data_IF_101139668743
#
_entry.id   IF_101139668743
#
_cell.length_a   1.000
_cell.length_b   1.000
_cell.length_c   1.000
_cell.angle_alpha   90.00
_cell.angle_beta   90.00
_cell.angle_gamma   90.00
#
_symmetry.space_group_name_H-M   'P 1'
#
loop_
_entity.id
_entity.type
_entity.pdbx_description
1 polymer ?
#
# COMPACT_ATOMS: atom_id res chain seq x y z
N UNK A 1 -25.09 -23.73 2.58
CA UNK A 1 -23.79 -22.59 2.37
C UNK A 1 -23.34 -21.78 3.07
N UNK A 2 -22.04 -21.80 3.39
CA UNK A 2 -21.39 -21.07 4.60
C UNK A 2 -21.62 -19.47 4.12
N UNK A 3 -22.04 -18.89 5.25
CA UNK A 3 -21.71 -16.93 4.71
C UNK A 3 -20.58 -16.68 5.63
N UNK A 4 -19.94 -16.03 5.21
CA UNK A 4 -18.46 -15.56 5.96
C UNK A 4 -18.86 -14.06 5.92
N UNK A 5 -18.60 -12.97 6.52
CA UNK A 5 -18.75 -11.67 7.11
C UNK A 5 -17.55 -10.92 6.91
N UNK A 6 -16.95 -10.22 5.87
CA UNK A 6 -15.50 -9.80 5.52
C UNK A 6 -16.11 -8.09 5.95
N UNK A 7 -15.55 -7.69 6.83
CA UNK A 7 -15.26 -6.33 7.31
C UNK A 7 -14.09 -5.55 6.97
N UNK A 8 -14.36 -4.62 6.19
CA UNK A 8 -13.07 -3.63 5.66
C UNK A 8 -13.20 -4.15 4.29
N UNK A 9 -13.46 -2.65 3.74
CA UNK A 9 -14.08 -2.79 2.18
C UNK A 9 -12.58 -2.20 1.16
N UNK A 10 -11.40 -2.05 1.55
CA UNK A 10 -10.29 -2.06 1.28
C UNK A 10 -9.59 -3.56 0.72
N UNK A 11 -8.35 -3.24 -0.22
CA UNK A 11 -7.86 -4.25 -1.16
C UNK A 11 -7.86 -5.79 -0.26
N UNK A 12 -7.43 -5.64 1.06
CA UNK A 12 -7.12 -6.57 1.71
C UNK A 12 -8.62 -7.50 2.12
N UNK A 13 -9.92 -6.58 2.14
CA UNK A 13 -11.41 -7.17 2.40
C UNK A 13 -11.42 -7.66 1.05
N UNK A 14 -11.76 -6.90 -0.18
CA UNK A 14 -11.73 -7.65 -1.58
C UNK A 14 -11.11 -8.65 -1.88
N UNK A 15 -9.83 -9.03 -1.50
CA UNK A 15 -9.20 -10.40 -1.99
C UNK A 15 -9.55 -11.32 -0.75
N UNK A 16 -9.98 -11.14 0.61
CA UNK A 16 -10.46 -12.27 1.44
C UNK A 16 -11.87 -12.66 0.76
N UNK A 17 -13.02 -11.27 0.53
CA UNK A 17 -14.20 -11.81 0.23
C UNK A 17 -14.02 -12.53 -1.19
N UNK A 18 -13.01 -12.11 -2.14
CA UNK A 18 -13.14 -13.05 -3.26
C UNK A 18 -12.78 -14.34 -3.37
N UNK A 19 -11.71 -14.44 -2.08
CA UNK A 19 -11.21 -16.47 -1.84
C UNK A 19 -12.60 -16.95 -1.37
N UNK A 20 -13.14 -16.60 0.08
CA UNK A 20 -14.57 -17.15 0.24
C UNK A 20 -15.23 -17.67 -0.94
N UNK A 21 -15.71 -16.88 -1.96
CA UNK A 21 -16.57 -16.83 -3.02
C UNK A 21 -16.02 -17.89 -4.02
N UNK A 22 -14.68 -17.82 -4.36
CA UNK A 22 -13.72 -18.75 -5.16
C UNK A 22 -13.75 -20.00 -4.22
N UNK A 23 -13.77 -20.32 -3.49
CA UNK A 23 -14.01 -21.31 -2.34
C UNK A 23 -15.77 -22.26 -2.54
N UNK A 24 -16.49 -21.24 -3.02
CA UNK A 24 -17.91 -21.77 -3.01
C UNK A 24 -18.97 -21.13 -1.96
N UNK A 25 -18.29 -20.29 -1.07
CA UNK A 25 -19.02 -19.83 -0.51
C UNK A 25 -19.54 -18.15 -0.43
N UNK A 26 -20.70 -17.72 0.33
CA UNK A 26 -21.44 -16.50 0.33
C UNK A 26 -20.51 -15.73 1.33
N UNK A 27 -19.85 -14.85 0.49
CA UNK A 27 -18.74 -13.34 1.73
C UNK A 27 -20.51 -12.15 1.56
N UNK A 28 -20.34 -11.90 2.52
CA UNK A 28 -21.08 -10.75 2.86
C UNK A 28 -19.66 -9.90 3.32
N UNK A 29 -19.24 -8.51 2.46
CA UNK A 29 -18.48 -8.00 2.56
C UNK A 29 -19.21 -6.03 3.17
N UNK A 30 -18.53 -5.69 4.48
CA UNK A 30 -19.33 -4.78 4.84
C UNK A 30 -17.76 -3.63 4.75
N UNK A 31 -18.25 -2.20 4.12
CA UNK A 31 -17.51 -1.15 3.91
C UNK A 31 -18.21 0.14 5.12
N UNK A 32 -17.65 0.98 5.34
CA UNK A 32 -17.90 2.58 5.70
C UNK A 32 -18.58 3.48 4.43
N UNK A 33 -18.07 3.53 3.25
CA UNK A 33 -18.25 4.57 2.70
C UNK A 33 -18.02 4.27 1.23
N UNK A 34 -18.61 4.80 0.12
CA UNK A 34 -18.18 4.94 -1.30
C UNK A 34 -16.79 5.91 -1.10
N UNK A 35 -15.95 6.27 -2.35
CA UNK A 35 -15.56 5.01 -3.24
C UNK A 35 -15.03 3.38 -2.33
N UNK A 36 -15.41 2.49 -2.44
CA UNK A 36 -14.88 1.24 -1.98
C UNK A 36 -12.75 1.15 -2.35
N UNK A 37 -12.26 0.75 -1.92
CA UNK A 37 -10.66 -0.05 -2.08
C UNK A 37 -9.66 0.72 -0.36
N UNK A 38 -10.43 1.36 0.28
CA UNK A 38 -9.67 2.00 1.45
C UNK A 38 -8.52 2.99 1.02
N UNK A 39 -7.62 2.65 1.01
CA UNK A 39 -6.11 3.36 0.85
C UNK A 39 -6.00 3.22 -0.86
N UNK A 40 -6.43 2.26 -1.37
CA UNK A 40 -6.49 1.70 -2.62
C UNK A 40 -7.82 2.67 -3.76
N UNK A 41 -8.65 3.59 -2.91
CA UNK A 41 -9.75 4.51 -3.65
C UNK A 41 -8.77 5.60 -4.38
N UNK A 42 -9.81 6.20 -5.23
CA UNK A 42 -9.15 7.59 -5.57
C UNK A 42 -9.04 8.44 -4.61
N UNK A 43 -7.65 9.48 -4.34
CA UNK A 43 -7.59 10.68 -3.58
C UNK A 43 -9.42 11.43 -3.72
N UNK A 44 -9.12 11.78 -4.76
CA UNK A 44 -10.68 12.60 -5.72
C UNK A 44 -11.34 12.00 -7.00
N UNK A 45 -12.52 11.75 -7.03
CA UNK A 45 -13.26 11.19 -8.34
C UNK A 45 -13.26 12.03 -9.12
N UNK A 46 -13.30 13.40 -9.00
CA UNK A 46 -13.23 14.73 -9.92
C UNK A 46 -11.95 14.76 -10.18
N UNK A 47 -11.01 14.36 -9.62
CA UNK A 47 -9.36 14.92 -10.27
C UNK A 47 -8.76 14.25 -11.68
N UNK A 48 -8.11 15.32 -12.48
CA UNK A 48 -8.15 14.94 -13.55
C UNK A 48 -6.66 13.56 -13.38
N UNK A 49 -5.98 14.30 -12.42
CA UNK A 49 -4.92 12.93 -12.31
C UNK A 49 -4.95 11.85 -11.16
N UNK A 50 -4.28 10.74 -11.85
CA UNK A 50 -4.76 9.38 -11.31
C UNK A 50 -3.77 9.30 -9.74
N UNK A 51 -3.95 9.65 -8.86
CA UNK A 51 -3.45 10.13 -7.72
C UNK A 51 -4.10 8.33 -6.40
N UNK A 52 -3.64 7.91 -6.19
CA UNK A 52 -3.24 6.63 -5.50
C UNK A 52 -2.96 7.30 -3.66
N UNK A 53 -4.04 7.33 -3.14
CA UNK A 53 -3.47 8.02 -1.23
C UNK A 53 -2.54 7.03 -1.14
N UNK A 54 -2.47 5.69 -1.73
CA UNK A 54 -0.50 5.48 -0.81
C UNK A 54 -0.36 4.71 -2.15
N UNK A 55 1.26 4.82 -2.73
CA UNK A 55 2.14 4.40 -3.49
C UNK A 55 2.41 2.97 -3.56
N UNK A 56 1.85 1.84 -3.33
CA UNK A 56 2.38 0.63 -2.76
C UNK A 56 3.09 0.12 -4.38
N UNK A 57 4.36 -0.38 -4.23
CA UNK A 57 4.64 -1.82 -5.47
C UNK A 57 5.13 -2.79 -4.80
N UNK A 58 4.76 -3.74 -6.08
CA UNK A 58 5.49 -4.97 -5.47
C UNK A 58 6.44 -5.92 -6.38
N UNK A 59 6.67 -6.78 -5.73
CA UNK A 59 7.70 -7.89 -7.03
C UNK A 59 6.91 -8.27 -7.93
N UNK A 60 7.50 -8.46 -9.43
CA UNK A 60 7.50 -9.32 -10.47
C UNK A 60 7.49 -10.57 -9.91
N UNK A 61 6.41 -11.74 -9.82
CA UNK A 61 6.72 -12.76 -9.68
C UNK A 61 6.63 -13.06 -7.82
N UNK A 62 6.57 -11.58 -7.21
CA UNK A 62 6.40 -11.78 -5.72
C UNK A 62 4.60 -12.51 -5.22
N UNK A 63 5.00 -12.53 -4.20
CA UNK A 63 3.67 -12.86 -3.40
C UNK A 63 2.23 -11.84 -4.13
N UNK A 64 2.45 -10.60 -4.18
CA UNK A 64 0.86 -10.04 -4.80
C UNK A 64 0.81 -10.24 -6.59
N UNK A 65 1.74 -10.53 -7.11
CA UNK A 65 1.99 -10.88 -8.86
C UNK A 65 1.40 -11.72 -8.60
N UNK A 66 1.80 -12.93 -7.55
CA UNK A 66 1.22 -14.89 -7.26
C UNK A 66 -0.23 -14.59 -7.40
N UNK A 67 -0.71 -13.81 -6.22
CA UNK A 67 -1.98 -13.80 -5.90
C UNK A 67 -3.06 -13.14 -6.80
N UNK A 68 -2.68 -12.34 -7.26
CA UNK A 68 -3.72 -11.43 -8.37
C UNK A 68 -3.87 -12.60 -9.83
N UNK A 69 -2.62 -12.99 -9.93
CA UNK A 69 -2.58 -14.23 -10.88
C UNK A 69 -3.64 -15.49 -10.97
N UNK A 70 -3.91 -15.77 -9.44
CA UNK A 70 -4.83 -16.86 -9.11
C UNK A 70 -5.60 -16.37 -9.15
N UNK A 71 -6.45 -15.11 -8.78
CA UNK A 71 -7.30 -14.27 -8.66
C UNK A 71 -8.00 -14.42 -10.28
N UNK A 72 -7.40 -14.33 -11.01
CA UNK A 72 -7.19 -14.32 -12.57
C UNK A 72 -7.97 -12.31 -12.55
N UNK A 73 -7.21 -11.39 -11.88
CA UNK A 73 -7.44 -10.12 -11.67
C UNK A 73 -5.95 -9.74 -12.59
N UNK A 74 -6.48 -8.99 -13.55
CA UNK A 74 -5.30 -8.58 -14.47
C UNK A 74 -4.55 -7.30 -13.99
N UNK A 75 -3.16 -6.83 -13.98
CA UNK A 75 -2.52 -6.16 -13.02
C UNK A 75 -1.84 -5.19 -13.99
N UNK A 76 -1.51 -4.62 -14.96
CA UNK A 76 -1.16 -3.84 -16.03
C UNK A 76 -0.12 -2.93 -15.48
N UNK A 77 1.38 -2.90 -15.47
CA UNK A 77 1.92 -2.32 -14.74
C UNK A 77 3.43 -2.26 -15.00
N UNK A 78 4.43 -0.89 -14.54
CA UNK A 78 5.64 -0.40 -14.97
C UNK A 78 6.78 -1.08 -14.22
N UNK A 79 7.47 -1.32 -14.11
CA UNK A 79 9.30 -1.35 -13.80
C UNK A 79 9.75 -0.23 -13.01
N UNK A 80 9.53 -0.13 -12.13
CA UNK A 80 10.82 0.88 -11.45
C UNK A 80 12.42 0.92 -11.22
N UNK A 81 13.36 0.89 -12.11
CA UNK A 81 14.91 0.67 -11.60
C UNK A 81 15.11 1.36 -10.12
N UNK A 82 16.13 0.46 -9.48
CA UNK A 82 16.36 0.77 -8.65
C UNK A 82 17.01 2.24 -8.26
N UNK A 83 17.51 2.30 -9.45
CA UNK A 83 18.42 3.90 -9.77
C UNK A 83 17.51 4.99 -9.61
N UNK A 84 16.28 4.98 -9.92
CA UNK A 84 15.46 5.92 -9.43
C UNK A 84 14.54 5.95 -8.08
N UNK A 85 15.11 5.08 -7.27
CA UNK A 85 15.21 5.72 -5.59
C UNK A 85 16.29 6.38 -4.98
N UNK A 86 16.01 6.38 -4.44
CA UNK A 86 17.25 7.44 -3.35
C UNK A 86 16.55 7.83 -2.19
N UNK A 87 17.73 7.96 -0.91
CA UNK A 87 17.09 8.45 0.53
C UNK A 87 18.16 9.41 0.08
N UNK A 88 17.48 10.65 1.19
CA UNK A 88 18.24 11.98 1.49
C UNK A 88 18.42 12.39 2.93
N UNK A 89 19.39 12.48 3.43
CA UNK A 89 20.05 12.83 4.69
C UNK A 89 20.72 13.74 4.86
N UNK A 90 21.14 14.80 5.61
CA UNK A 90 21.61 16.11 5.78
C UNK A 90 21.76 16.70 3.97
N UNK A 91 20.50 17.36 3.94
CA UNK A 91 20.04 16.80 2.62
C UNK A 91 20.84 16.75 1.15
N UNK A 92 21.58 15.66 1.44
CA UNK A 92 22.32 14.66 0.36
C UNK A 92 21.55 13.31 -0.36
N UNK A 93 21.44 13.34 -1.48
CA UNK A 93 20.77 12.70 -2.38
C UNK A 93 21.89 11.60 -2.73
N UNK A 94 21.53 10.54 -1.61
CA UNK A 94 22.12 8.43 -2.26
C UNK A 94 21.06 7.80 -2.70
N UNK A 95 21.44 7.58 -4.13
CA UNK A 95 20.61 6.22 -5.16
C UNK A 95 21.00 5.44 -4.80
N UNK A 96 20.22 4.48 -4.36
CA UNK A 96 20.26 3.12 -4.79
C UNK A 96 20.97 2.59 -5.60
N UNK A 97 21.60 1.75 -5.40
CA UNK A 97 22.55 0.77 -6.54
C UNK A 97 22.01 0.25 -7.73
N UNK A 98 22.31 0.42 -8.32
CA UNK A 98 21.68 -0.46 -9.61
C UNK A 98 21.76 -1.86 -9.50
N UNK A 99 20.62 -2.62 -9.90
CA UNK A 99 20.21 -3.85 -9.54
C UNK A 99 21.24 -5.20 -9.31
N UNK A 100 22.01 -5.58 -8.19
CA UNK A 100 22.68 -6.65 -7.34
C UNK A 100 22.10 -7.82 -8.08
N UNK A 101 22.71 -8.30 -8.17
CA UNK A 101 21.66 -10.13 -8.66
C UNK A 101 23.08 -10.96 -8.25
N UNK A 102 23.08 -12.23 -8.36
CA UNK A 102 24.12 -13.60 -7.99
C UNK A 102 25.10 -13.35 -8.54
N UNK A 103 24.94 -12.32 -10.04
CA UNK A 103 26.52 -12.74 -10.52
C UNK A 103 26.83 -10.84 -10.88
N UNK A 104 25.90 -10.14 -10.19
CA UNK A 104 26.58 -9.21 -10.24
C UNK A 104 26.53 -8.17 -9.28
N UNK A 105 27.97 -7.52 -8.82
CA UNK A 105 28.01 -6.81 -7.86
C UNK A 105 27.45 -5.60 -7.93
N UNK A 106 26.82 -4.73 -6.79
CA UNK A 106 26.13 -3.36 -6.89
C UNK A 106 27.77 -2.45 -7.21
N UNK A 107 27.23 -1.26 -7.76
CA UNK A 107 28.12 0.16 -8.18
C UNK A 107 27.58 0.58 -7.41
N UNK A 108 28.29 1.90 -7.33
CA UNK A 108 27.74 2.99 -6.51
C UNK A 108 28.63 3.14 -4.90
N UNK A 109 28.13 4.57 -4.53
CA UNK A 109 28.44 4.97 -3.13
C UNK A 109 27.81 3.73 -2.13
N UNK A 110 26.19 3.21 -2.27
CA UNK A 110 25.73 2.45 -1.20
C UNK A 110 26.22 0.85 -2.15
N UNK A 111 27.61 0.80 -2.71
CA UNK A 111 28.28 -0.99 -2.95
C UNK A 111 28.34 -2.01 -1.91
N UNK A 112 29.29 -1.29 -0.36
CA UNK A 112 29.52 -1.97 0.28
C UNK A 112 28.62 -2.53 1.38
N UNK A 113 27.41 -1.14 1.21
CA UNK A 113 26.70 -1.26 2.46
C UNK A 113 25.34 -1.80 1.68
N UNK A 114 25.50 -2.12 0.76
CA UNK A 114 23.95 -2.88 0.08
C UNK A 114 24.09 -4.17 0.13
N UNK A 115 25.87 -4.92 0.18
CA UNK A 115 25.47 -6.18 0.73
C UNK A 115 25.63 -6.70 2.14
N UNK A 116 26.02 -5.95 3.33
CA UNK A 116 25.79 -5.76 4.57
C UNK A 116 24.11 -5.68 4.77
N UNK A 117 23.19 -4.67 4.11
CA UNK A 117 21.47 -4.55 3.96
C UNK A 117 21.21 -6.24 3.41
N UNK A 118 21.54 -6.36 2.54
CA UNK A 118 20.85 -8.07 2.13
C UNK A 118 21.47 -8.93 2.88
N UNK A 119 22.47 -8.95 3.76
CA UNK A 119 22.80 -10.02 4.90
C UNK A 119 22.20 -9.88 6.16
N UNK A 120 21.74 -8.69 6.21
CA UNK A 120 21.08 -8.32 7.39
C UNK A 120 19.75 -8.70 7.22
N UNK A 121 19.15 -8.66 6.27
CA UNK A 121 17.71 -9.39 5.91
C UNK A 121 18.07 -10.93 6.04
N UNK A 122 18.82 -11.26 5.62
CA UNK A 122 18.74 -12.91 5.21
C UNK A 122 18.66 -13.42 6.91
N UNK A 123 19.42 -12.60 7.75
CA UNK A 123 19.61 -13.06 9.05
C UNK A 123 18.60 -12.52 10.51
N UNK A 124 17.54 -11.38 9.29
CA UNK A 124 16.34 -11.19 10.48
C UNK A 124 16.74 -9.85 11.34
N UNK A 125 17.59 -9.37 10.59
CA UNK A 125 18.73 -8.50 11.92
C UNK A 125 18.44 -6.59 11.04
N UNK A 126 17.84 -6.44 9.88
CA UNK A 126 17.36 -5.26 9.16
C UNK A 126 17.04 -4.03 10.31
N UNK A 127 16.16 -4.67 11.31
CA UNK A 127 16.47 -3.32 12.70
C UNK A 127 17.73 -2.90 13.45
N UNK A 128 18.58 -3.71 13.52
CA UNK A 128 19.89 -3.55 14.10
C UNK A 128 20.45 -2.10 13.19
N UNK A 129 20.16 -2.05 11.76
CA UNK A 129 21.47 -1.52 10.85
C UNK A 129 20.86 0.15 11.54
N UNK A 130 22.05 0.99 10.62
CA UNK A 130 22.24 2.91 11.34
C UNK A 130 22.62 3.51 10.18
N UNK A 131 22.44 4.79 10.34
CA UNK A 131 22.51 5.36 9.48
C UNK A 131 22.20 5.26 7.94
N UNK A 132 22.77 5.59 7.06
CA UNK A 132 22.12 5.46 5.02
C UNK A 132 21.66 4.45 4.99
N UNK A 133 22.00 3.18 5.60
CA UNK A 133 21.70 1.87 4.92
C UNK A 133 20.62 1.58 5.76
N UNK A 134 20.11 1.97 7.16
CA UNK A 134 18.79 2.07 7.48
C UNK A 134 17.73 2.77 6.92
N UNK A 135 18.27 3.90 6.41
CA UNK A 135 17.10 4.81 5.49
C UNK A 135 16.82 3.97 4.58
N UNK A 136 17.70 3.36 3.54
CA UNK A 136 17.59 2.29 2.31
C UNK A 136 16.31 1.18 2.45
N UNK A 137 16.49 0.93 4.30
CA UNK A 137 15.63 -0.30 4.43
C UNK A 137 14.27 0.17 4.82
N UNK A 138 14.13 1.44 5.18
CA UNK A 138 13.10 1.94 5.75
C UNK A 138 12.35 1.81 4.20
N UNK A 139 13.19 2.60 2.87
CA UNK A 139 12.79 3.20 1.84
C UNK A 139 12.30 2.19 1.31
N UNK A 140 12.93 0.76 1.22
CA UNK A 140 11.97 -0.51 1.04
C UNK A 140 10.97 -0.71 1.11
N UNK A 141 11.11 -0.69 2.97
CA UNK A 141 9.80 -1.22 3.55
C UNK A 141 8.30 -0.43 3.02
N UNK A 142 8.58 0.86 2.88
CA UNK A 142 7.87 2.09 2.91
C UNK A 142 7.24 1.39 1.00
N UNK A 143 7.87 1.19 0.07
CA UNK A 143 7.60 0.80 -0.77
C UNK A 143 6.54 -0.26 -1.00
N UNK A 144 6.90 -1.11 0.52
CA UNK A 144 6.55 -2.78 0.39
C UNK A 144 4.93 -2.52 0.96
N UNK A 145 4.76 -2.14 1.95
CA UNK A 145 3.74 -2.24 3.03
C UNK A 145 3.62 -0.27 3.92
N UNK A 146 4.35 0.48 2.62
CA UNK A 146 4.48 1.97 3.78
C UNK A 146 4.32 1.99 5.65
N UNK A 147 5.47 1.24 5.73
CA UNK A 147 5.56 1.37 7.14
C UNK A 147 7.25 1.58 7.44
N UNK A 148 7.31 2.83 8.05
CA UNK A 148 8.28 3.19 7.88
C UNK A 148 10.01 2.79 8.69
N UNK A 149 9.71 1.33 8.96
CA UNK A 149 10.25 0.40 9.71
C UNK A 149 10.87 -0.46 9.00
N UNK A 150 12.27 -0.92 9.33
CA UNK A 150 13.16 -2.04 8.15
C UNK A 150 12.33 -3.32 8.78
N UNK A 151 12.13 -3.47 7.62
CA UNK A 151 11.63 -5.22 6.86
C UNK A 151 12.11 -6.04 6.25
N UNK A 152 12.87 -7.04 6.73
CA UNK A 152 13.59 -8.00 6.20
C UNK A 152 13.09 -8.54 4.52
N UNK A 153 11.60 -9.02 4.80
CA UNK A 153 10.94 -9.23 3.20
C UNK A 153 11.11 -8.25 2.66
N UNK A 154 10.92 -7.00 2.99
CA UNK A 154 11.11 -5.66 1.03
C UNK A 154 12.04 -5.55 1.38
N UNK A 155 13.29 -5.89 2.03
CA UNK A 155 14.68 -6.12 1.19
C UNK A 155 14.90 -7.13 0.81
N UNK A 156 14.91 -8.26 1.31
CA UNK A 156 14.70 -9.11 0.29
C UNK A 156 14.00 -9.19 -1.55
N UNK A 157 12.55 -8.78 -1.32
CA UNK A 157 12.07 -8.89 -2.60
C UNK A 157 12.63 -7.72 -3.33
N UNK A 158 12.93 -6.69 -2.96
CA UNK A 158 13.25 -5.23 -3.40
C UNK A 158 14.85 -5.43 -3.64
N UNK A 159 15.61 -5.60 -3.07
CA UNK A 159 16.90 -5.21 -2.72
C UNK A 159 17.51 -6.36 -3.87
N UNK A 160 17.31 -8.02 -3.13
CA UNK A 160 18.28 -8.83 -3.79
C UNK A 160 17.14 -9.42 -5.20
N UNK A 161 16.24 -9.48 -5.23
CA UNK A 161 15.45 -9.64 -6.57
C UNK A 161 15.44 -8.16 -7.37
N UNK A 162 15.57 -7.02 -7.10
CA UNK A 162 15.37 -6.03 -7.73
C UNK A 162 14.47 -6.04 -9.01
N UNK A 163 13.14 -5.15 -9.01
CA UNK A 163 11.91 -5.09 -9.85
C UNK A 163 10.83 -4.80 -9.37
N UNK A 164 10.96 -3.56 -8.36
CA UNK A 164 9.69 -3.35 -7.70
C UNK A 164 8.81 -2.58 -9.62
N UNK A 165 7.83 -2.76 -9.04
CA UNK A 165 6.87 -2.86 -10.25
C UNK A 165 5.42 -1.47 -9.29
N UNK A 166 4.92 -0.92 -10.33
CA UNK A 166 3.96 0.16 -9.73
C UNK A 166 2.57 -0.37 -11.16
N UNK A 167 1.62 -0.10 -10.39
CA UNK A 167 0.32 -0.27 -10.85
C UNK A 167 0.02 1.10 -12.24
N UNK A 168 -0.30 0.66 -13.27
CA UNK A 168 -0.18 1.59 -14.77
C UNK A 168 -1.51 2.77 -14.08
N UNK A 169 -2.60 1.96 -13.97
CA UNK A 169 -3.68 2.51 -13.49
C UNK A 169 -4.11 2.92 -12.00
N UNK A 170 -3.06 3.00 -11.78
CA UNK A 170 -3.08 2.83 -10.04
C UNK A 170 -3.78 1.84 -9.24
N UNK A 171 -3.76 1.92 -7.92
CA UNK A 171 -4.66 0.89 -6.97
C UNK A 171 -5.71 1.09 -6.98
N UNK A 172 -5.99 1.85 -7.15
CA UNK A 172 -8.17 2.20 -7.67
C UNK A 172 -8.09 1.44 -8.75
N UNK A 173 -7.24 1.40 -9.64
CA UNK A 173 -7.55 0.10 -11.19
C UNK A 173 -8.21 -1.14 -10.71
N UNK A 174 -6.86 -1.35 -9.75
CA UNK A 174 -6.68 -2.56 -9.23
C UNK A 174 -7.96 -2.94 -8.37
N UNK A 175 -8.25 -2.42 -7.41
CA UNK A 175 -9.51 -2.20 -6.44
C UNK A 175 -10.97 -2.46 -7.45
N UNK A 176 -10.69 -1.28 -8.94
CA UNK A 176 -12.34 -1.54 -9.67
C UNK A 176 -12.41 -3.02 -10.37
N UNK A 177 -10.91 -3.44 -10.65
CA UNK A 177 -11.21 -5.16 -10.92
C UNK A 177 -11.37 -6.01 -9.84
N UNK A 178 -11.13 -5.62 -8.83
CA UNK A 178 -11.26 -6.78 -7.93
C UNK A 178 -12.92 -6.96 -7.49
N UNK A 179 -13.32 -5.49 -7.22
CA UNK A 179 -14.68 -5.29 -7.55
C UNK A 179 -15.36 -6.16 -8.27
N UNK A 180 -14.83 -5.79 -9.52
CA UNK A 180 -16.05 -6.27 -10.34
C UNK A 180 -15.64 -8.21 -10.57
N UNK A 181 -14.45 -9.08 -9.98
CA UNK A 181 -14.63 -10.07 -9.92
C UNK A 181 -15.34 -10.37 -8.80
N UNK A 182 -15.64 -9.67 -7.36
CA UNK A 182 -16.32 -9.90 -6.37
C UNK A 182 -17.87 -10.38 -7.32
N UNK A 183 -18.36 -9.03 -8.05
CA UNK A 183 -19.65 -9.10 -8.54
C UNK A 183 -20.33 -10.26 -9.33
N UNK A 184 -19.03 -10.85 -9.82
CA UNK A 184 -18.75 -12.41 -10.40
C UNK A 184 -18.84 -13.68 -9.47
N UNK A 185 -19.04 -13.06 -8.44
CA UNK A 185 -18.83 -14.64 -7.19
C UNK A 185 -20.21 -14.69 -6.47
N UNK A 186 -19.87 -15.15 -5.60
CA UNK A 186 -20.97 -14.86 -4.39
C UNK A 186 -20.88 -13.83 -3.07
N UNK A 187 -20.34 -13.16 -3.80
CA UNK A 187 -20.00 -11.67 -2.78
C UNK A 187 -21.19 -10.61 -2.86
N UNK A 188 -21.83 -10.61 -1.71
CA UNK A 188 -22.74 -9.35 -1.18
C UNK A 188 -21.97 -8.69 -0.34
N UNK A 189 -22.00 -6.97 -1.28
CA UNK A 189 -21.80 -5.81 -0.76
C UNK A 189 -22.96 -4.91 0.59
N UNK A 190 -22.22 -4.63 1.58
CA UNK A 190 -23.13 -3.91 2.91
C UNK A 190 -22.26 -2.85 2.94
N UNK A 191 -22.34 -1.58 1.89
CA UNK A 191 -20.99 -0.64 1.83
C UNK A 191 -21.79 0.81 2.67
N UNK A 192 -23.21 0.59 3.20
CA UNK A 192 -24.19 2.06 3.69
C UNK A 192 -24.09 1.89 5.14
N UNK A 193 -22.40 2.18 5.32
CA UNK A 193 -22.16 2.02 6.74
C UNK A 193 -21.24 1.32 7.62
N UNK A 194 -21.09 1.60 9.04
CA UNK A 194 -20.14 1.22 9.64
C UNK A 194 -20.59 0.04 10.50
N UNK A 195 -20.18 -0.95 10.32
CA UNK A 195 -20.25 -2.21 11.65
C UNK A 195 -19.81 -1.58 12.84
N UNK A 196 -20.92 -1.24 13.66
CA UNK A 196 -21.05 -1.31 14.86
C UNK A 196 -20.58 -2.39 15.87
N UNK A 197 -20.20 -3.63 15.66
CA UNK A 197 -20.15 -4.92 16.71
C UNK A 197 -20.45 -6.43 15.98
N UNK A 198 -20.35 -7.12 17.10
CA UNK A 198 -20.88 -8.55 16.84
C UNK A 198 -21.45 -8.99 17.87
N UNK A 199 -22.49 -10.43 17.08
CA UNK A 199 -23.40 -10.69 18.11
C UNK A 199 -22.75 -12.21 18.45
N UNK A 200 -22.33 -12.42 19.63
CA UNK A 200 -21.84 -13.90 20.20
C UNK A 200 -23.05 -14.42 20.86
N UNK A 201 -22.55 -15.48 20.43
CA UNK A 201 -23.47 -17.33 20.93
C UNK A 201 -23.00 -17.40 22.55
N UNK A 202 -23.78 -18.47 23.00
CA UNK A 202 -23.26 -18.59 24.94
C UNK A 202 -22.41 -19.20 24.55
N UNK A 203 -21.59 -19.69 24.21
CA UNK A 203 -20.67 -20.46 23.96
C UNK A 203 -19.29 -19.47 23.60
N UNK A 204 -19.57 -17.91 23.37
CA UNK A 204 -18.35 -17.24 22.69
C UNK A 204 -17.97 -16.65 21.11
N UNK A 205 -18.89 -17.90 19.92
CA UNK A 205 -18.67 -17.99 18.61
C UNK A 205 -19.53 -16.95 18.34
N UNK A 206 -18.84 -16.02 17.32
CA UNK A 206 -19.52 -15.09 16.62
C UNK A 206 -20.34 -15.75 15.83
N UNK A 207 -21.47 -15.23 15.75
CA UNK A 207 -22.96 -15.76 14.37
C UNK A 207 -23.46 -14.53 13.73
N UNK A 208 -23.33 -13.29 14.11
CA UNK A 208 -23.70 -12.17 13.37
C UNK A 208 -23.05 -11.03 13.22
N UNK A 209 -22.99 -10.01 12.49
CA UNK A 209 -22.91 -8.76 12.36
C UNK A 209 -23.77 -7.50 12.76
N UNK A 210 -23.31 -6.91 13.59
CA UNK A 210 -24.92 -5.81 13.67
C UNK A 210 -24.26 -4.36 13.11
N UNK A 211 -24.81 -3.55 12.36
CA UNK A 211 -24.88 -2.94 11.50
C UNK A 211 -26.15 -2.26 11.56
N UNK A 212 -26.38 -0.86 11.73
CA UNK A 212 -27.50 0.02 12.09
C UNK A 212 -28.68 -0.54 12.16
N UNK A 213 -28.72 -1.00 13.49
CA UNK A 213 -29.50 -1.64 14.56
C UNK A 213 -30.06 -3.34 14.22
N UNK A 214 -29.32 -3.62 12.99
CA UNK A 214 -29.96 -5.03 12.97
C UNK A 214 -28.96 -5.96 12.73
N UNK A 215 -29.31 -7.51 13.08
CA UNK A 215 -27.87 -8.10 12.76
C UNK A 215 -28.40 -9.07 12.01
N UNK A 216 -27.27 -9.31 10.54
CA UNK A 216 -26.84 -10.28 9.66
C UNK A 216 -26.03 -10.88 10.16
N UNK A 217 -26.46 -12.57 10.33
CA UNK A 217 -25.88 -14.19 10.61
C UNK A 217 -24.93 -13.91 9.45
N UNK A 218 -24.20 -14.35 10.29
CA UNK A 218 -22.43 -15.18 9.33
C UNK A 218 -22.39 -16.88 10.40
N UNK A 219 -21.58 -17.29 10.07
CA UNK A 219 -20.88 -18.09 10.73
C UNK A 219 -19.36 -18.06 10.86
N UNK A 220 -18.92 -17.46 10.19
CA UNK A 220 -17.12 -16.41 10.44
C UNK A 220 -17.34 -14.97 10.24
N UNK A 221 -16.33 -14.47 10.96
CA UNK A 221 -15.60 -13.40 10.53
C UNK A 221 -14.67 -13.19 10.37
N UNK A 222 -14.54 -12.52 8.98
CA UNK A 222 -12.38 -11.91 8.90
C UNK A 222 -12.58 -10.25 8.68
N UNK A 223 -11.90 -9.81 9.93
CA UNK A 223 -11.35 -8.31 10.37
C UNK A 223 -10.17 -7.92 9.11
N UNK A 224 -10.43 -7.57 7.76
CA UNK A 224 -9.95 -6.97 7.38
C UNK A 224 -9.30 -5.54 7.30
N UNK A 225 -10.04 -5.09 8.36
CA UNK A 225 -9.60 -3.49 8.38
C UNK A 225 -8.73 -3.64 9.91
N UNK A 226 -7.45 -2.66 10.23
CA UNK A 226 -7.18 -2.95 11.09
C UNK A 226 -7.66 -1.99 12.28
N UNK A 227 -7.86 -2.70 13.86
CA UNK A 227 -7.84 -2.18 14.50
C UNK A 227 -7.04 -0.74 15.63
N UNK A 228 -5.52 -1.12 14.79
CA UNK A 228 -4.30 -0.61 15.15
C UNK A 228 -4.42 -0.11 14.10
N UNK A 229 -3.78 1.44 13.88
CA UNK A 229 -3.31 2.32 12.68
C UNK A 229 -2.76 3.82 13.34
N UNK A 230 -1.43 3.95 12.06
CA UNK A 230 -0.75 4.98 12.34
C UNK A 230 -0.87 6.34 11.52
N UNK A 231 -1.19 7.01 11.95
CA UNK A 231 -1.08 8.20 11.53
C UNK A 231 -0.25 8.53 10.37
N UNK A 232 -0.94 8.85 8.96
CA UNK A 232 -0.32 9.62 8.41
C UNK A 232 -0.87 11.19 7.24
N UNK A 233 -0.45 11.83 6.88
CA UNK A 233 -0.98 13.01 6.18
C UNK A 233 -0.08 12.59 4.77
N UNK A 234 -1.20 12.47 3.91
CA UNK A 234 -0.73 12.67 2.28
C UNK A 234 -1.07 13.95 1.72
N UNK A 235 -0.17 14.60 0.93
CA UNK A 235 -0.35 15.48 -0.42
C UNK A 235 -0.03 15.22 -1.48
N UNK A 236 -0.73 15.14 -2.57
CA UNK A 236 -0.70 14.61 -3.28
C UNK A 236 -0.99 16.09 -5.09
N UNK A 237 0.37 16.27 -5.62
CA UNK A 237 0.70 17.32 -6.29
C UNK A 237 0.89 17.16 -7.73
N UNK A 238 0.07 17.56 -8.99
CA UNK A 238 0.22 17.65 -9.70
C UNK A 238 0.93 18.92 -10.84
N UNK A 239 1.95 18.56 -10.65
CA UNK A 239 3.14 19.55 -10.83
C UNK A 239 3.39 19.84 -12.91
N UNK A 240 3.09 20.95 -13.92
CA UNK A 240 3.63 21.27 -14.50
C UNK A 240 5.03 21.28 -15.46
N UNK A 241 5.98 20.79 -14.12
CA UNK A 241 7.54 20.82 -14.42
C UNK A 241 8.28 19.16 -13.56
N UNK A 242 9.47 19.16 -14.15
CA UNK A 242 9.92 18.43 -13.58
C UNK A 242 10.55 18.47 -12.42
N UNK A 243 10.85 17.78 -11.04
CA UNK A 243 11.48 17.87 -9.92
C UNK A 243 12.10 16.88 -9.37
N UNK A 244 11.41 15.64 -9.67
CA UNK A 244 12.45 14.83 -8.95
C UNK A 244 13.52 14.66 -9.38
N UNK A 245 13.58 14.69 -10.87
CA UNK A 245 14.42 14.35 -11.96
C UNK A 245 16.11 14.26 -10.93
N UNK A 246 16.81 12.93 -11.61
CA UNK A 246 16.67 11.40 -12.13
C UNK A 246 15.89 10.45 -11.51
N UNK A 247 15.51 10.97 -9.90
CA UNK A 247 14.63 10.11 -9.16
C UNK A 247 13.30 10.07 -9.52
N UNK A 248 12.55 8.69 -9.27
CA UNK A 248 10.93 8.97 -8.71
C UNK A 248 10.78 8.77 -7.23
N UNK A 249 11.45 7.90 -6.94
CA UNK A 249 10.98 8.01 -5.21
C UNK A 249 11.99 8.60 -4.79
N UNK A 250 11.97 9.32 -3.38
CA UNK A 250 13.14 9.62 -2.37
C UNK A 250 12.35 9.50 -1.11
N UNK A 251 13.40 8.66 -0.13
CA UNK A 251 12.77 8.84 1.30
C UNK A 251 13.66 10.20 1.57
N UNK A 252 12.92 11.28 2.33
CA UNK A 252 13.90 12.11 3.33
C UNK A 252 13.84 11.60 4.56
N UNK A 253 15.26 11.26 4.88
CA UNK A 253 15.26 10.93 6.08
C UNK A 253 15.09 11.45 7.22
N UNK A 254 15.19 12.86 7.16
CA UNK A 254 15.55 14.02 8.25
C UNK A 254 13.89 14.42 8.54
N UNK A 255 13.46 14.38 7.53
CA UNK A 255 11.41 14.86 7.46
C UNK A 255 10.55 13.91 7.50
N UNK A 256 11.09 12.32 8.03
CA UNK A 256 10.45 11.24 7.61
C UNK A 256 8.89 11.60 6.32
N UNK A 257 9.73 11.90 5.38
CA UNK A 257 8.92 12.00 4.19
C UNK A 257 9.27 11.18 3.04
N UNK A 258 8.24 10.49 2.54
CA UNK A 258 8.15 10.02 1.14
C UNK A 258 7.51 10.46 0.44
N UNK A 259 8.88 11.07 -1.06
CA UNK A 259 8.14 11.37 -2.23
C UNK A 259 8.05 10.13 -3.49
N UNK A 260 6.80 10.33 -4.41
CA UNK A 260 6.96 9.75 -5.31
C UNK A 260 6.63 10.60 -6.43
N UNK A 261 7.32 10.45 -7.50
CA UNK A 261 6.81 11.18 -8.86
C UNK A 261 6.48 9.74 -9.63
N UNK A 262 5.17 9.90 -9.99
CA UNK A 262 4.86 8.56 -10.94
C UNK A 262 4.60 8.74 -12.29
N UNK A 263 4.39 9.85 -12.40
CA UNK A 263 4.58 10.84 -14.36
C UNK A 263 5.98 10.59 -15.10
N UNK A 264 7.03 10.10 -14.86
CA UNK A 264 8.12 9.70 -15.67
C UNK A 264 7.74 7.77 -15.56
N UNK A 265 7.44 7.60 -15.17
CA UNK A 265 7.18 5.45 -15.01
C UNK A 265 5.73 5.33 -15.63
N UNK A 266 4.36 6.04 -15.80
CA UNK A 266 3.12 5.84 -15.34
C UNK A 266 2.55 7.55 -16.08
N UNK A 267 2.95 7.74 -17.40
CA UNK A 267 2.32 9.02 -18.07
C UNK A 267 1.07 8.95 -18.31
N UNK A 268 -0.01 7.68 -18.45
CA UNK A 268 -1.01 7.40 -18.31
C UNK A 268 -1.87 8.00 -17.28
N UNK A 269 -1.35 7.98 -16.23
CA UNK A 269 -1.63 8.80 -14.63
C UNK A 269 -1.99 10.56 -14.99
N UNK A 270 -1.21 10.93 -16.10
CA UNK A 270 -1.32 12.44 -16.30
C UNK A 270 -1.70 12.81 -17.35
N UNK A 271 -3.03 14.19 -17.36
CA UNK A 271 -4.06 14.30 -18.56
C UNK A 271 -3.15 14.51 -19.47
N UNK A 272 -3.50 14.62 -21.04
CA UNK A 272 -2.60 14.63 -21.80
C UNK A 272 -2.16 15.58 -22.18
N UNK A 273 -2.04 17.19 -21.62
CA UNK A 273 -1.70 18.34 -21.67
C UNK A 273 -0.72 18.50 -21.71
N UNK A 274 -0.69 17.28 -19.92
CA UNK A 274 0.70 17.64 -19.23
C UNK A 274 1.90 16.13 -19.43
N UNK A 275 1.27 15.54 -20.28
CA UNK A 275 2.15 13.82 -20.04
C UNK A 275 3.28 14.60 -20.26
N UNK A 276 3.88 15.55 -21.05
CA UNK A 276 5.31 15.90 -21.71
C UNK A 276 6.38 16.71 -20.29
N UNK A 277 6.90 16.70 -19.41
CA UNK A 277 7.34 17.47 -18.50
C UNK A 277 6.51 17.49 -17.32
N UNK A 278 5.39 17.08 -16.67
CA UNK A 278 4.55 16.87 -15.64
C UNK A 278 6.11 16.28 -14.56
N UNK A 279 5.08 15.83 -13.34
CA UNK A 279 5.45 15.65 -12.21
C UNK A 279 3.80 15.20 -11.50
N UNK A 280 3.84 13.94 -11.21
CA UNK A 280 2.56 13.69 -10.69
C UNK A 280 3.38 13.09 -9.15
N UNK A 281 3.07 13.96 -8.19
CA UNK A 281 3.71 13.76 -6.76
C UNK A 281 3.02 13.38 -5.90
N UNK A 282 2.94 12.38 -5.53
CA UNK A 282 2.48 11.76 -3.66
C UNK A 282 3.74 12.14 -2.75
N UNK A 283 3.18 13.20 -1.83
CA UNK A 283 4.02 13.34 -0.73
C UNK A 283 3.57 12.79 0.48
N UNK A 284 4.04 11.90 1.12
CA UNK A 284 3.42 11.03 2.65
C UNK A 284 4.87 11.35 3.73
N UNK A 285 3.92 12.44 4.97
CA UNK A 285 4.38 12.15 6.02
C UNK A 285 3.95 11.07 6.67
N UNK A 286 4.95 10.28 8.02
CA UNK A 286 4.52 9.77 9.09
C UNK A 286 4.77 10.68 10.02
N UNK A 287 3.84 9.95 11.06
CA UNK A 287 3.47 10.64 12.40
C UNK A 287 3.01 11.39 12.81
N UNK A 288 2.47 12.15 14.33
CA UNK A 288 1.46 13.09 14.05
C UNK A 288 0.93 14.43 13.13
N UNK A 289 -0.14 14.65 13.03
CA UNK A 289 -0.71 15.57 12.14
C UNK A 289 -0.32 17.02 12.46
N UNK A 290 -0.27 17.67 13.52
CA UNK A 290 -0.21 18.89 13.90
C UNK A 290 1.67 19.46 12.57
N UNK A 291 2.10 18.39 12.56
CA UNK A 291 3.60 19.25 12.14
C UNK A 291 3.38 18.71 10.81
N UNK A 292 3.01 17.74 10.72
CA UNK A 292 3.05 16.90 9.30
C UNK A 292 2.81 18.22 7.80
N UNK A 293 2.04 18.81 7.69
CA UNK A 293 1.76 19.66 6.69
C UNK A 293 2.97 20.90 6.18
N UNK A 294 3.47 21.10 7.66
CA UNK A 294 4.82 22.18 7.23
C UNK A 294 6.28 21.13 6.92
N UNK A 295 6.31 19.94 7.46
CA UNK A 295 7.21 19.10 7.11
C UNK A 295 6.94 18.70 6.05
N UNK A 296 6.37 18.82 4.61
CA UNK A 296 5.95 18.09 3.56
C UNK A 296 6.67 19.42 2.89
N UNK A 297 6.00 20.80 3.01
CA UNK A 297 6.58 22.10 2.60
C UNK A 297 7.47 22.29 2.65
N UNK A 298 8.52 22.29 3.99
CA UNK A 298 10.26 21.70 4.00
C UNK A 298 10.46 21.13 3.14
N UNK A 299 10.15 19.89 3.04
CA UNK A 299 10.97 19.21 2.38
C UNK A 299 11.09 19.28 0.46
N UNK A 300 9.29 19.62 0.24
CA UNK A 300 9.38 20.34 -0.85
C UNK A 300 10.21 21.48 -1.52
N UNK A 301 10.46 22.16 -0.53
CA UNK A 301 10.86 23.56 -0.58
C UNK A 301 12.83 23.19 -1.34
N UNK A 302 13.43 21.71 -0.55
CA UNK A 302 14.23 21.35 -0.87
C UNK A 302 14.31 20.75 -2.02
N UNK A 303 13.27 19.52 -1.69
CA UNK A 303 13.70 19.31 -2.86
C UNK A 303 13.33 19.24 -4.59
N UNK A 304 12.29 20.13 -4.19
CA UNK A 304 11.33 20.95 -5.81
C UNK A 304 11.22 21.97 -5.57
N UNK A 305 12.37 22.46 -5.79
CA UNK A 305 12.77 24.33 -5.39
C UNK A 305 11.96 24.88 -6.66
N UNK A 306 11.24 25.81 -6.59
CA UNK A 306 9.72 26.37 -7.30
C UNK A 306 8.51 26.14 -7.54
N UNK A 307 8.18 24.79 -7.22
CA UNK A 307 7.13 23.73 -7.02
C UNK A 307 5.91 24.44 -6.58
N UNK A 308 5.79 25.38 -6.40
CA UNK A 308 4.92 26.24 -5.97
C UNK A 308 3.79 27.30 -7.68
N UNK A 309 4.79 27.43 -8.25
CA UNK A 309 4.67 27.78 -9.81
C UNK A 309 3.88 27.16 -10.34
N UNK A 310 3.95 25.30 -10.11
CA UNK A 310 3.97 24.67 -11.20
C UNK A 310 2.44 23.84 -11.02
N UNK A 311 1.92 24.14 -9.76
CA UNK A 311 0.79 23.54 -9.05
C UNK A 311 -0.27 23.56 -9.93
N UNK A 312 -0.57 22.36 -10.72
CA UNK A 312 -2.06 22.15 -11.35
C UNK A 312 -3.21 21.52 -10.67
N UNK A 313 -2.83 20.79 -10.01
CA UNK A 313 -3.94 20.38 -8.54
C UNK A 313 -3.03 19.97 -7.62
N UNK A 314 -3.98 20.28 -6.49
CA UNK A 314 -3.23 20.13 -5.01
C UNK A 314 -4.16 19.33 -4.31
N UNK A 315 -4.24 18.58 -3.73
CA UNK A 315 -4.76 17.63 -2.70
C UNK A 315 -4.22 17.28 -1.53
N UNK A 316 -4.82 17.53 -0.19
CA UNK A 316 -4.15 16.95 0.91
C UNK A 316 -5.24 16.03 1.63
N UNK A 317 -5.08 14.76 1.88
CA UNK A 317 -5.97 14.41 2.97
C UNK A 317 -5.24 13.89 3.95
N UNK A 318 -5.97 14.63 5.29
CA UNK A 318 -4.96 13.98 6.87
C UNK A 318 -5.63 13.74 7.76
N UNK A 319 -6.43 12.81 7.03
CA UNK A 319 -7.15 11.21 7.78
C UNK A 319 -6.88 9.97 7.50
N UNK A 320 -5.79 9.96 6.48
CA UNK A 320 -5.08 8.65 6.55
C UNK A 320 -4.55 8.51 7.64
N UNK A 321 -4.82 6.70 7.55
CA UNK A 321 -4.60 5.51 8.37
C UNK A 321 -3.96 4.72 7.43
N UNK A 322 -2.50 4.55 8.27
CA UNK A 322 -2.05 3.36 7.36
C UNK A 322 -2.26 1.82 8.73
N UNK A 323 -2.76 0.76 8.05
CA UNK A 323 -3.09 -0.43 9.15
C UNK A 323 -1.34 -1.11 9.28
N UNK A 324 -1.85 -1.30 10.68
CA UNK A 324 -0.81 -1.73 11.71
C UNK A 324 -1.37 -3.39 11.84
N UNK A 325 0.18 -4.37 11.28
CA UNK A 325 -0.41 -5.79 11.37
C UNK A 325 -0.30 -6.43 12.57
N UNK A 326 -1.63 -7.34 12.32
CA UNK A 326 -2.11 -7.94 14.06
C UNK A 326 -1.21 -8.90 14.36
N UNK A 327 -0.71 -9.04 15.27
CA UNK A 327 0.30 -10.23 16.12
C UNK A 327 -0.25 -11.84 15.95
N UNK A 328 -1.97 -11.54 15.82
CA UNK A 328 -2.05 -12.91 15.73
C UNK A 328 -3.37 -12.94 14.51
N UNK A 329 -3.50 -13.83 13.94
CA UNK A 329 -4.18 -14.19 12.87
C UNK A 329 -5.82 -14.41 13.30
N UNK A 330 -6.13 -15.22 14.02
CA UNK A 330 -6.72 -15.53 14.79
C UNK A 330 -7.40 -15.36 16.18
N UNK A 331 -8.29 -14.32 16.87
CA UNK A 331 -8.65 -14.20 18.21
C UNK A 331 -9.93 -13.98 17.87
N UNK A 332 -10.30 -14.30 19.28
CA UNK A 332 -11.54 -13.96 20.27
C UNK A 332 -12.85 -14.30 18.89
N UNK A 333 -12.62 -15.57 18.02
CA UNK A 333 -13.87 -15.75 17.06
C UNK A 333 -13.43 -15.35 15.90
N UNK A 334 -12.43 -14.51 15.72
CA UNK A 334 -12.38 -13.19 14.10
C UNK A 334 -11.33 -13.77 13.47
N UNK A 335 -10.96 -13.94 12.62
CA UNK A 335 -10.05 -13.81 11.49
C UNK A 335 -9.41 -12.67 11.30
N UNK A 336 -7.74 -12.72 11.07
CA UNK A 336 -7.48 -11.16 10.75
C UNK A 336 -6.63 -11.45 9.74
N UNK A 337 -7.06 -10.71 8.95
CA UNK A 337 -6.18 -10.48 7.18
C UNK A 337 -5.63 -9.78 7.28
N UNK A 338 -4.52 -9.35 6.46
CA UNK A 338 -3.93 -8.02 5.67
C UNK A 338 -3.26 -8.42 4.25
N UNK A 339 -3.14 -7.98 3.44
CA UNK A 339 -3.10 -7.45 2.39
C UNK A 339 -2.23 -9.48 1.79
N UNK A 340 -1.08 -9.67 2.48
CA UNK A 340 0.25 -11.00 2.50
C UNK A 340 -0.85 -11.99 2.50
N UNK A 341 -1.47 -12.27 3.56
CA UNK A 341 -2.37 -12.88 3.87
C UNK A 341 -4.01 -13.54 3.43
N UNK A 342 -4.75 -12.15 2.89
CA UNK A 342 -6.17 -12.19 3.17
C UNK A 342 -6.40 -13.12 2.05
N UNK A 343 -5.77 -13.92 0.84
CA UNK A 343 -6.56 -15.19 0.38
C UNK A 343 -6.48 -16.24 1.02
N UNK A 344 -5.46 -16.83 1.75
CA UNK A 344 -5.18 -18.02 2.38
C UNK A 344 -6.35 -17.53 4.19
N UNK A 345 -6.18 -16.78 4.70
CA UNK A 345 -7.25 -16.50 5.63
C UNK A 345 -9.02 -16.62 5.12
N UNK A 346 -9.61 -15.75 3.98
CA UNK A 346 -10.54 -16.32 2.82
C UNK A 346 -11.02 -18.14 3.08
N UNK A 347 -9.85 -18.85 2.53
CA UNK A 347 -9.98 -20.29 2.70
C UNK A 347 -10.10 -20.45 3.96
N UNK A 348 -8.90 -20.42 4.87
CA UNK A 348 -9.57 -20.51 6.32
C UNK A 348 -10.52 -20.03 7.26
N UNK A 349 -11.03 -19.23 7.10
CA UNK A 349 -12.56 -18.91 7.53
C UNK A 349 -13.65 -19.76 6.47
N UNK A 350 -13.48 -19.97 5.68
CA UNK A 350 -14.22 -21.15 5.11
C UNK A 350 -14.62 -22.52 5.70
N UNK A 351 -13.34 -22.52 5.63
CA UNK A 351 -12.54 -24.28 6.21
C UNK A 351 -13.21 -24.27 7.87
N UNK A 352 -13.11 -23.19 8.57
CA UNK A 352 -13.30 -23.46 9.94
C UNK A 352 -14.61 -24.03 10.26
N UNK A 353 -14.43 -24.94 11.41
CA UNK A 353 -15.37 -25.70 11.91
C UNK A 353 -15.92 -25.33 12.81
#
# INVERSE_FOLDING_TARGET
>A
MRRIGVVGDGLTGLIAALSVGSCGGEAALFGKTEPMGGLASPVDSEATWLFDRVPIFWQKKGHIDRLLKRLKVPMPSRQVPLTKLAVVRDDQRKTLPAKSGPFRRPTGPFAADWLQLIQAARTGTTQKLDGPIRDAAILLSLLWNCQPIPNDQAVIEFAWKGRPRVAIDGWCGASGRLITACMQTDVTFHIDGPVTGFRRKKNGQIDGIKRKGRVLPVDSVIQASSRHSSPIVGRYLGLSGQYLRPHAVLWDADREILLVDLAGITPERVPAPYREGATLLHCIAFGEHDTSSSRIEACLDVQCSGWRNSIVEDFTDSNLRLPIQPESVYEDGIFHAHLDNAFDIGKQAFNHE
#
